data_IF_023795542895
#
_entry.id   IF_023795542895
#
_cell.length_a   1.000
_cell.length_b   1.000
_cell.length_c   1.000
_cell.angle_alpha   90.00
_cell.angle_beta   90.00
_cell.angle_gamma   90.00
#
_symmetry.space_group_name_H-M   'P 1'
#
loop_
_entity.id
_entity.type
_entity.pdbx_description
1 polymer ?
#
# COMPACT_ATOMS: atom_id res chain seq x y z
N UNK A 1 -21.29 18.27 -57.52
CA UNK A 1 -21.96 17.46 -57.38
C UNK A 1 -22.54 16.57 -55.66
N UNK A 2 -23.16 17.09 -55.20
CA UNK A 2 -24.32 16.96 -54.36
C UNK A 2 -24.60 15.43 -54.77
N UNK A 3 -25.86 14.98 -54.00
CA UNK A 3 -26.60 15.61 -52.84
C UNK A 3 -26.84 13.83 -52.05
N UNK A 4 -27.10 14.01 -50.57
CA UNK A 4 -28.26 13.18 -49.83
C UNK A 4 -28.39 12.29 -50.01
N UNK A 5 -29.32 11.27 -49.03
CA UNK A 5 -29.47 10.83 -47.65
C UNK A 5 -29.74 9.43 -47.26
N UNK A 6 -29.80 9.01 -46.13
CA UNK A 6 -30.77 9.74 -45.01
C UNK A 6 -30.67 8.73 -44.03
N UNK A 7 -31.57 9.30 -42.68
CA UNK A 7 -31.50 8.57 -41.28
C UNK A 7 -32.66 7.67 -40.84
N UNK A 8 -32.27 6.75 -40.29
CA UNK A 8 -33.22 6.04 -39.59
C UNK A 8 -33.76 6.54 -37.94
N UNK A 9 -34.86 6.59 -38.11
CA UNK A 9 -35.22 7.26 -36.57
C UNK A 9 -35.64 5.74 -35.58
N UNK A 10 -35.66 5.64 -34.42
CA UNK A 10 -36.07 4.39 -33.69
C UNK A 10 -37.08 6.02 -32.48
N UNK A 11 -38.29 5.52 -32.02
CA UNK A 11 -38.95 6.27 -31.16
C UNK A 11 -39.48 5.65 -30.27
N UNK A 12 -38.90 6.32 -28.97
CA UNK A 12 -39.11 5.84 -27.60
C UNK A 12 -40.63 6.29 -27.10
N UNK A 13 -41.09 5.08 -26.51
CA UNK A 13 -42.71 4.96 -25.56
C UNK A 13 -42.61 5.31 -24.26
N UNK A 14 -43.00 6.31 -23.84
CA UNK A 14 -42.75 6.71 -22.41
C UNK A 14 -44.02 5.40 -21.28
N UNK A 15 -43.23 4.66 -20.28
CA UNK A 15 -43.88 3.98 -19.60
C UNK A 15 -44.37 4.84 -18.15
N UNK A 16 -45.43 4.30 -17.61
CA UNK A 16 -46.03 4.93 -16.33
C UNK A 16 -45.59 5.26 -15.26
N UNK A 17 -45.30 6.27 -14.49
CA UNK A 17 -45.18 5.83 -13.21
C UNK A 17 -46.47 5.39 -12.50
N UNK A 18 -45.87 4.70 -11.56
CA UNK A 18 -46.96 4.40 -10.21
C UNK A 18 -47.00 4.64 -9.21
N UNK A 19 -47.34 5.05 -7.97
CA UNK A 19 -47.30 5.65 -7.00
C UNK A 19 -47.57 4.71 -5.95
N UNK A 20 -46.38 4.16 -4.51
CA UNK A 20 -46.97 3.75 -3.81
C UNK A 20 -45.90 4.52 -2.45
N UNK A 21 -45.65 4.45 -1.19
CA UNK A 21 -46.85 4.43 -0.29
C UNK A 21 -46.66 4.51 0.65
N UNK A 22 -46.45 5.47 1.74
CA UNK A 22 -45.75 5.55 2.85
C UNK A 22 -47.21 5.14 4.07
N UNK A 23 -46.46 3.73 4.74
CA UNK A 23 -46.93 3.85 6.08
C UNK A 23 -46.08 3.59 7.52
N UNK A 24 -46.34 4.80 8.16
CA UNK A 24 -45.55 4.54 9.68
C UNK A 24 -46.81 3.41 10.72
N UNK A 25 -46.67 3.57 11.68
CA UNK A 25 -47.33 2.63 12.47
C UNK A 25 -46.70 1.16 12.55
N UNK A 26 -45.93 0.74 13.90
CA UNK A 26 -45.80 1.40 15.03
C UNK A 26 -45.07 0.48 15.74
N UNK A 27 -44.81 1.24 17.19
CA UNK A 27 -44.24 0.90 18.90
C UNK A 27 -45.25 -0.69 19.17
N UNK A 28 -44.74 -1.31 19.89
CA UNK A 28 -44.40 -1.30 21.66
C UNK A 28 -43.54 -1.36 22.38
N UNK A 29 -44.36 -0.94 23.74
CA UNK A 29 -43.08 -1.35 25.12
C UNK A 29 -44.63 -1.30 26.15
N UNK A 30 -44.53 -1.98 27.43
CA UNK A 30 -43.32 -1.98 28.31
C UNK A 30 -43.27 -3.63 29.13
N UNK A 31 -42.19 -4.32 29.42
CA UNK A 31 -42.25 -4.90 30.35
C UNK A 31 -40.60 -5.70 30.66
N UNK A 32 -40.43 -5.32 31.98
CA UNK A 32 -39.61 -6.17 32.66
C UNK A 32 -39.80 -7.07 34.28
N UNK A 33 -39.29 -7.95 34.22
CA UNK A 33 -39.20 -8.50 35.89
C UNK A 33 -38.29 -10.25 35.76
N UNK A 34 -37.54 -11.14 36.66
CA UNK A 34 -36.74 -10.50 37.44
C UNK A 34 -35.55 -10.96 37.81
N UNK A 35 -34.31 -10.79 38.58
CA UNK A 35 -33.22 -11.63 39.66
C UNK A 35 -32.72 -12.65 38.63
N UNK A 36 -31.51 -12.47 38.63
CA UNK A 36 -30.86 -13.73 38.13
C UNK A 36 -29.62 -13.72 38.32
N UNK A 37 -28.74 -13.47 39.40
CA UNK A 37 -26.43 -13.90 39.70
C UNK A 37 -26.57 -13.10 38.77
N UNK A 38 -25.12 -12.45 39.39
CA UNK A 38 -23.87 -11.69 38.98
C UNK A 38 -22.71 -13.13 38.49
N UNK A 39 -22.08 -13.44 37.50
CA UNK A 39 -21.00 -13.74 36.86
C UNK A 39 -20.04 -12.93 36.56
N UNK A 40 -18.84 -13.17 37.49
CA UNK A 40 -17.56 -12.65 37.08
C UNK A 40 -17.08 -12.06 35.25
N UNK A 41 -17.87 -11.22 34.54
CA UNK A 41 -17.36 -10.94 33.32
C UNK A 41 -16.23 -10.26 33.52
N UNK A 42 -14.90 -10.67 33.09
CA UNK A 42 -13.76 -9.65 33.10
C UNK A 42 -13.82 -9.32 31.43
N UNK A 43 -14.24 -8.30 30.89
CA UNK A 43 -14.00 -7.37 30.12
C UNK A 43 -12.61 -8.20 29.11
N UNK A 44 -12.58 -8.52 27.61
CA UNK A 44 -11.89 -8.84 27.15
C UNK A 44 -11.08 -7.52 26.84
N UNK A 45 -10.28 -7.07 27.29
CA UNK A 45 -8.55 -6.14 26.09
C UNK A 45 -8.89 -5.69 24.88
N UNK A 46 -8.85 -5.02 24.65
CA UNK A 46 -9.03 -4.51 22.99
C UNK A 46 -7.62 -5.43 22.59
N UNK A 47 -7.89 -6.12 21.36
CA UNK A 47 -7.18 -6.84 20.67
C UNK A 47 -6.15 -5.37 20.12
N UNK A 48 -4.88 -5.68 20.11
CA UNK A 48 -3.63 -4.03 19.93
C UNK A 48 -4.43 -3.45 18.29
N UNK A 49 -4.57 -2.13 18.64
CA UNK A 49 -4.94 -1.33 17.52
C UNK A 49 -3.75 -1.57 16.16
N UNK A 50 -3.97 -2.05 15.04
CA UNK A 50 -2.83 -2.20 13.95
C UNK A 50 -2.72 -1.15 13.56
N UNK A 51 -1.44 -0.54 14.13
CA UNK A 51 -0.66 1.15 13.71
C UNK A 51 -0.64 0.94 12.38
N UNK A 52 -0.34 2.48 11.84
CA UNK A 52 -0.69 2.73 10.18
C UNK A 52 0.38 2.70 9.50
N UNK A 53 0.21 2.54 8.43
CA UNK A 53 1.37 2.49 7.23
C UNK A 53 1.92 4.04 6.77
N UNK A 54 3.13 3.81 6.75
CA UNK A 54 3.72 4.69 5.96
C UNK A 54 3.41 6.34 5.12
N UNK A 55 3.95 7.18 6.22
CA UNK A 55 4.47 8.58 6.09
C UNK A 55 4.40 9.05 7.84
N UNK A 56 5.74 9.14 7.96
CA UNK A 56 6.25 9.64 9.27
C UNK A 56 5.80 9.40 10.62
N UNK A 57 4.66 8.43 10.85
CA UNK A 57 4.26 7.88 11.49
C UNK A 57 4.51 8.89 13.40
N UNK A 58 4.22 9.78 13.99
CA UNK A 58 4.59 10.02 15.07
C UNK A 58 4.57 8.89 16.19
N UNK A 59 5.65 8.41 16.83
CA UNK A 59 5.38 7.26 17.47
C UNK A 59 6.21 5.91 18.00
N UNK A 60 6.81 5.85 16.42
CA UNK A 60 7.45 4.87 16.02
C UNK A 60 8.79 4.67 16.89
N UNK A 61 9.13 5.70 16.82
CA UNK A 61 10.64 6.26 17.30
C UNK A 61 11.11 7.36 17.86
N UNK A 62 12.06 7.70 18.84
CA UNK A 62 11.60 9.34 19.33
C UNK A 62 12.74 10.03 18.60
N UNK A 63 13.31 11.43 18.60
CA UNK A 63 14.35 12.01 17.96
C UNK A 63 15.68 11.64 18.37
N UNK A 64 15.62 10.93 19.58
CA UNK A 64 16.93 10.14 20.23
C UNK A 64 17.48 8.50 19.10
N UNK A 65 16.45 8.28 18.86
CA UNK A 65 16.28 7.37 17.71
C UNK A 65 16.54 7.29 16.44
N UNK A 66 16.61 8.41 15.80
CA UNK A 66 17.70 8.55 14.55
C UNK A 66 19.01 8.56 14.52
N UNK A 67 19.69 7.40 13.40
CA UNK A 67 20.85 7.09 12.77
C UNK A 67 21.23 8.25 11.84
N UNK A 68 22.27 8.63 11.45
CA UNK A 68 22.87 9.16 10.09
C UNK A 68 23.80 7.64 9.79
N UNK A 69 23.44 6.43 8.86
CA UNK A 69 24.11 5.62 8.17
C UNK A 69 24.19 5.82 6.81
N UNK A 70 25.40 4.84 6.34
CA UNK A 70 25.41 5.28 4.85
C UNK A 70 24.46 4.09 4.42
N UNK A 71 24.62 4.69 2.99
CA UNK A 71 23.33 3.81 2.05
C UNK A 71 23.82 2.18 2.15
N UNK A 72 24.78 2.15 1.64
CA UNK A 72 25.57 0.96 2.18
C UNK A 72 25.25 -0.47 2.94
N UNK A 73 25.43 -0.04 4.28
CA UNK A 73 24.85 -0.26 5.39
C UNK A 73 23.36 -0.77 5.57
N UNK A 74 22.60 -0.25 4.52
CA UNK A 74 21.03 -0.23 4.07
C UNK A 74 20.53 -1.87 3.84
N UNK A 75 20.04 -2.78 4.07
CA UNK A 75 19.28 -3.81 3.65
C UNK A 75 17.70 -3.63 3.47
N UNK A 76 17.24 -4.22 2.36
CA UNK A 76 15.77 -4.07 2.17
C UNK A 76 15.64 -5.16 3.04
N UNK A 77 14.17 -4.79 3.16
CA UNK A 77 13.32 -6.26 3.26
C UNK A 77 11.87 -6.50 2.67
N UNK A 78 12.18 -6.03 1.25
CA UNK A 78 11.04 -7.24 0.50
C UNK A 78 11.86 -7.66 -0.93
N UNK A 79 11.13 -8.10 -1.40
CA UNK A 79 12.09 -8.07 -3.17
C UNK A 79 12.08 -7.69 -4.22
N UNK A 80 10.98 -6.77 -4.48
CA UNK A 80 9.99 -6.43 -5.41
C UNK A 80 9.64 -4.88 -5.01
N UNK A 81 9.76 -3.71 -6.06
CA UNK A 81 9.32 -2.48 -5.99
C UNK A 81 8.40 -2.26 -7.50
N UNK A 82 7.73 -0.80 -7.24
CA UNK A 82 7.45 -0.29 -8.95
C UNK A 82 8.13 0.83 -9.19
N UNK A 83 9.56 0.58 -10.13
CA UNK A 83 9.79 1.65 -10.50
C UNK A 83 10.12 2.74 -10.76
N UNK A 84 8.83 3.41 -11.38
CA UNK A 84 8.10 4.57 -11.64
C UNK A 84 7.81 5.36 -10.47
N UNK A 85 7.41 4.93 -9.02
CA UNK A 85 7.45 5.74 -8.15
C UNK A 85 9.24 5.65 -7.25
N UNK A 86 10.29 5.34 -7.96
CA UNK A 86 11.56 5.67 -8.00
C UNK A 86 12.12 6.46 -8.90
N UNK A 87 11.77 6.78 -9.89
CA UNK A 87 11.80 7.64 -10.63
C UNK A 87 10.85 8.72 -11.07
N UNK A 88 10.06 8.96 -9.96
CA UNK A 88 9.06 9.95 -9.75
C UNK A 88 9.82 10.66 -8.37
N UNK A 89 10.16 10.00 -7.33
CA UNK A 89 11.18 11.10 -6.30
C UNK A 89 12.32 11.53 -6.73
N UNK A 90 13.19 10.85 -8.10
CA UNK A 90 14.48 11.12 -8.47
C UNK A 90 13.88 12.51 -9.02
N UNK A 91 13.40 12.17 -10.37
CA UNK A 91 12.55 13.93 -10.93
C UNK A 91 12.17 14.77 -9.89
N UNK A 92 11.58 14.04 -8.50
CA UNK A 92 11.46 15.77 -7.91
C UNK A 92 12.61 15.77 -6.94
N UNK A 93 13.48 15.68 -7.11
CA UNK A 93 14.83 15.55 -6.24
C UNK A 93 15.95 16.25 -7.22
N UNK A 94 15.75 16.05 -8.44
CA UNK A 94 16.94 16.24 -9.55
C UNK A 94 16.32 18.08 -10.26
N UNK A 95 14.94 18.30 -9.66
CA UNK A 95 14.80 19.51 -9.97
C UNK A 95 14.46 20.23 -9.05
N UNK A 96 15.62 19.99 -7.70
CA UNK A 96 16.11 21.01 -6.52
C UNK A 96 17.30 21.62 -6.36
N UNK A 97 17.61 22.50 -6.31
CA UNK A 97 19.38 23.00 -6.44
C UNK A 97 19.84 23.16 -4.86
N UNK A 98 20.82 23.45 -4.79
CA UNK A 98 21.40 23.83 -3.50
C UNK A 98 20.82 23.21 -2.41
N UNK A 99 20.93 24.09 -1.36
CA UNK A 99 20.25 23.78 0.17
C UNK A 99 18.59 23.61 -0.45
N UNK A 100 17.83 23.91 -1.22
CA UNK A 100 16.71 23.24 -1.48
C UNK A 100 16.49 21.98 -1.49
N UNK A 101 17.95 21.02 -2.37
CA UNK A 101 17.97 19.94 -2.49
C UNK A 101 18.49 18.97 -1.07
N UNK A 102 19.50 19.78 -0.39
CA UNK A 102 19.63 19.17 0.78
C UNK A 102 18.61 19.00 2.04
N UNK A 103 17.68 19.97 2.10
CA UNK A 103 16.67 19.94 2.84
C UNK A 103 15.47 18.94 2.98
N UNK A 104 15.66 18.92 1.49
CA UNK A 104 14.39 17.66 0.86
C UNK A 104 15.12 16.30 1.34
N UNK A 105 16.28 16.17 1.04
CA UNK A 105 16.99 15.06 1.34
C UNK A 105 16.98 14.95 2.89
N UNK A 106 17.27 15.82 3.56
CA UNK A 106 17.97 15.79 5.33
C UNK A 106 16.07 15.56 5.68
N UNK A 107 14.99 15.98 5.40
CA UNK A 107 14.14 15.80 5.98
C UNK A 107 13.72 14.16 6.16
N UNK A 108 14.61 13.19 4.93
CA UNK A 108 13.80 11.92 4.66
C UNK A 108 14.70 10.71 6.32
N UNK A 109 13.99 10.51 6.64
CA UNK A 109 14.01 9.65 8.16
C UNK A 109 13.02 8.19 7.94
N UNK A 110 13.39 7.11 7.10
CA UNK A 110 12.67 5.66 6.92
C UNK A 110 13.09 5.54 8.03
N UNK A 111 12.26 4.66 8.12
CA UNK A 111 12.64 3.30 9.47
C UNK A 111 13.18 2.63 9.06
N UNK A 112 13.90 1.93 10.23
CA UNK A 112 14.75 1.13 10.08
C UNK A 112 14.54 -0.34 11.06
N UNK A 113 15.02 -1.35 11.37
CA UNK A 113 15.59 -2.11 12.42
C UNK A 113 17.26 -2.30 12.33
N UNK A 114 17.71 -2.30 13.51
CA UNK A 114 19.73 -2.61 13.60
C UNK A 114 19.32 -3.75 13.07
N UNK A 115 19.83 -4.90 12.60
CA UNK A 115 19.70 -6.06 12.80
C UNK A 115 21.29 -7.05 12.86
N UNK A 116 21.41 -8.43 12.58
CA UNK A 116 22.96 -9.00 12.85
C UNK A 116 23.94 -8.34 11.87
N UNK A 117 24.92 -8.66 12.70
CA UNK A 117 26.29 -8.03 11.63
C UNK A 117 26.49 -6.45 11.57
N UNK A 118 25.32 -5.41 12.52
CA UNK A 118 25.23 -4.38 12.38
C UNK A 118 24.72 -3.52 11.11
N UNK A 119 23.91 -4.35 10.69
CA UNK A 119 23.18 -3.81 9.43
C UNK A 119 21.71 -3.24 9.99
N UNK A 120 21.33 -2.26 8.45
CA UNK A 120 20.25 -1.42 9.15
C UNK A 120 19.12 -2.39 8.25
N UNK A 121 18.14 -2.68 8.48
CA UNK A 121 16.65 -3.27 7.65
C UNK A 121 15.88 -2.38 7.19
N UNK A 122 15.72 -1.90 6.47
CA UNK A 122 14.44 -0.58 6.32
C UNK A 122 12.92 -1.37 6.22
N UNK A 123 11.85 -0.95 7.23
CA UNK A 123 11.12 -1.34 7.76
C UNK A 123 9.65 -0.87 6.41
N UNK A 124 10.03 0.79 5.78
CA UNK A 124 9.13 1.72 4.52
C UNK A 124 10.69 2.16 3.97
N UNK A 125 9.89 2.70 2.72
CA UNK A 125 10.91 3.72 2.17
C UNK A 125 11.71 3.21 0.57
N UNK A 126 11.25 2.06 0.51
CA UNK A 126 12.89 1.00 -0.32
C UNK A 126 12.47 2.19 -1.28
N UNK A 127 11.76 2.72 -2.13
CA UNK A 127 11.49 3.19 -3.23
C UNK A 127 12.06 4.66 -2.83
N UNK A 128 12.33 5.22 -2.04
CA UNK A 128 13.05 6.22 -1.28
C UNK A 128 14.32 6.05 -1.63
N UNK A 129 15.10 4.88 -0.63
CA UNK A 129 16.58 4.61 -0.42
C UNK A 129 17.03 4.49 -2.05
N UNK A 130 15.89 3.63 -2.32
CA UNK A 130 16.69 3.12 -4.24
C UNK A 130 16.85 4.54 -4.68
N UNK A 131 16.06 5.19 -5.00
CA UNK A 131 15.95 6.51 -5.76
C UNK A 131 17.20 7.63 -5.10
N UNK A 132 17.91 7.55 -3.47
CA UNK A 132 18.86 8.25 -2.83
C UNK A 132 20.09 7.77 -3.20
N UNK A 133 20.16 6.48 -3.89
CA UNK A 133 21.32 5.78 -4.12
C UNK A 133 21.57 6.46 -5.61
N UNK A 134 20.75 5.87 -6.44
CA UNK A 134 20.64 6.13 -7.81
C UNK A 134 20.92 8.26 -8.24
N UNK A 135 20.19 8.77 -6.89
CA UNK A 135 20.66 10.07 -7.09
C UNK A 135 22.10 10.61 -5.89
N UNK A 136 22.95 9.59 -5.74
CA UNK A 136 24.60 9.72 -5.48
C UNK A 136 24.23 10.24 -4.30
N UNK A 137 23.66 9.62 -3.09
CA UNK A 137 23.66 10.22 -2.38
C UNK A 137 24.44 9.52 -1.00
N UNK A 138 25.34 9.43 -0.34
CA UNK A 138 26.07 9.06 0.20
C UNK A 138 25.55 8.08 1.49
N UNK A 139 24.89 9.40 2.25
CA UNK A 139 23.94 8.91 3.98
C UNK A 139 22.80 9.14 4.05
N UNK A 140 21.96 8.47 4.81
CA UNK A 140 20.63 9.01 5.24
C UNK A 140 20.26 8.78 6.49
N UNK A 141 19.44 9.10 6.97
CA UNK A 141 18.84 9.21 8.46
C UNK A 141 18.11 8.22 8.32
N UNK A 142 18.22 7.15 9.40
CA UNK A 142 17.07 6.35 9.44
C UNK A 142 16.12 6.39 11.30
N UNK A 143 15.13 5.89 11.19
CA UNK A 143 14.24 6.20 12.45
C UNK A 143 14.78 4.72 12.93
N UNK A 144 15.20 4.48 13.98
CA UNK A 144 15.68 3.15 14.72
C UNK A 144 14.30 2.26 15.71
N UNK A 145 13.45 1.80 14.62
CA UNK A 145 12.03 0.95 15.70
C UNK A 145 12.96 -0.07 16.67
N UNK A 146 13.56 -0.85 16.26
CA UNK A 146 14.38 -1.30 17.60
C UNK A 146 15.62 -2.10 16.99
N UNK A 147 16.55 -2.44 17.69
CA UNK A 147 17.48 -3.09 17.71
C UNK A 147 17.68 -4.66 18.27
N UNK A 148 17.89 -5.67 16.82
CA UNK A 148 17.81 -6.55 17.14
C UNK A 148 19.20 -7.00 16.85
N UNK A 149 21.12 -6.95 16.97
CA UNK A 149 21.65 -6.79 16.34
C UNK A 149 22.32 -8.27 17.32
N UNK A 150 21.81 -8.49 18.59
CA UNK A 150 21.72 -9.91 19.52
C UNK A 150 21.41 -11.16 18.59
N UNK A 151 20.26 -11.19 17.82
CA UNK A 151 19.76 -12.10 17.14
C UNK A 151 20.50 -12.73 16.26
N UNK A 152 20.45 -14.02 16.07
CA UNK A 152 21.39 -15.32 15.06
C UNK A 152 20.26 -14.32 14.18
N UNK A 153 21.10 -14.88 12.67
CA UNK A 153 20.20 -14.30 11.50
C UNK A 153 19.06 -15.07 11.56
N UNK A 154 18.44 -16.86 11.63
CA UNK A 154 17.39 -17.18 11.56
C UNK A 154 16.26 -16.77 12.41
N UNK A 155 16.87 -16.46 13.46
CA UNK A 155 15.50 -15.85 14.70
C UNK A 155 15.39 -14.14 14.14
N UNK A 156 16.07 -14.08 13.74
CA UNK A 156 16.03 -12.63 13.06
C UNK A 156 15.07 -12.46 12.06
N UNK A 157 15.18 -13.16 10.49
CA UNK A 157 14.36 -13.51 9.89
C UNK A 157 12.72 -13.84 10.06
N UNK A 158 13.05 -14.73 11.20
CA UNK A 158 11.47 -15.37 11.52
C UNK A 158 10.78 -13.89 12.42
N UNK A 159 11.62 -13.15 13.23
CA UNK A 159 11.23 -12.21 13.98
C UNK A 159 10.62 -11.10 13.09
N UNK A 160 11.61 -11.08 12.47
CA UNK A 160 10.94 -9.54 11.51
C UNK A 160 9.43 -10.32 10.45
N UNK A 161 9.25 -11.30 10.15
CA UNK A 161 7.84 -12.21 9.00
C UNK A 161 7.11 -11.99 9.92
N UNK A 162 7.54 -12.66 11.47
CA UNK A 162 6.15 -12.85 12.91
C UNK A 162 5.32 -11.28 12.97
N UNK A 163 6.33 -9.92 12.54
CA UNK A 163 5.96 -8.61 13.40
C UNK A 163 5.27 -8.26 11.45
N UNK A 164 5.12 -8.90 10.58
CA UNK A 164 4.94 -8.51 8.91
C UNK A 164 5.82 -7.17 8.72
N UNK A 165 6.72 -7.43 8.78
CA UNK A 165 7.90 -6.32 9.23
C UNK A 165 8.86 -7.02 7.29
N UNK A 166 8.53 -8.36 6.95
CA UNK A 166 8.85 -8.32 5.52
C UNK A 166 8.01 -8.88 4.23
N UNK A 167 8.15 -7.91 3.07
CA UNK A 167 7.43 -8.59 1.74
C UNK A 167 8.40 -9.74 1.07
N UNK A 168 8.04 -10.93 1.50
CA UNK A 168 9.07 -12.02 0.27
C UNK A 168 8.44 -12.29 -0.64
N UNK A 169 7.62 -11.49 -1.52
CA UNK A 169 7.21 -11.77 -2.97
C UNK A 169 7.72 -10.91 -3.95
N UNK A 170 8.47 -12.39 -4.89
CA UNK A 170 8.54 -11.56 -6.40
C UNK A 170 7.79 -10.93 -6.81
N UNK A 171 8.63 -10.14 -8.53
CA UNK A 171 8.10 -9.47 -9.39
C UNK A 171 6.62 -10.31 -10.08
N UNK A 172 6.38 -11.32 -9.78
CA UNK A 172 4.99 -12.28 -10.15
C UNK A 172 4.07 -12.16 -9.04
N UNK A 173 4.02 -12.04 -7.96
CA UNK A 173 3.40 -12.05 -6.92
C UNK A 173 3.44 -13.19 -6.09
N UNK A 174 4.81 -14.23 -6.41
CA UNK A 174 4.72 -15.24 -6.03
C UNK A 174 5.72 -15.21 -3.90
N UNK A 175 5.11 -16.24 -3.51
CA UNK A 175 6.47 -15.83 -2.13
C UNK A 175 6.85 -16.58 -1.78
N UNK A 176 8.57 -16.17 -1.62
CA UNK A 176 9.78 -16.76 -1.45
C UNK A 176 10.10 -16.56 -0.53
N UNK A 177 11.82 -17.85 -0.08
CA UNK A 177 11.93 -17.50 0.77
C UNK A 177 13.22 -16.61 1.45
N UNK A 178 12.98 -16.60 2.55
CA UNK A 178 14.05 -15.05 2.95
C UNK A 178 15.48 -14.81 2.32
N UNK A 179 16.04 -16.05 1.61
CA UNK A 179 17.53 -15.77 0.96
C UNK A 179 16.94 -15.07 0.06
N UNK A 180 15.90 -15.34 -0.68
CA UNK A 180 15.55 -14.66 -1.90
C UNK A 180 15.35 -12.78 -2.08
N UNK A 181 15.26 -12.73 -0.36
CA UNK A 181 15.35 -10.82 -0.16
C UNK A 181 16.81 -10.40 -0.70
N UNK A 182 17.10 -9.67 -1.73
CA UNK A 182 18.54 -9.10 -1.84
C UNK A 182 19.20 -8.27 -1.26
N UNK A 183 20.41 -8.31 -1.14
CA UNK A 183 21.08 -7.59 -0.15
C UNK A 183 21.32 -6.25 -0.62
N UNK A 184 20.81 -5.61 -1.86
CA UNK A 184 20.92 -4.15 -2.09
C UNK A 184 19.74 -3.67 -2.68
N UNK A 185 19.72 -2.24 -2.94
CA UNK A 185 18.36 -2.17 -3.30
C UNK A 185 17.99 -1.80 -5.00
N UNK A 186 19.56 -2.00 -5.46
CA UNK A 186 19.47 -1.75 -7.07
C UNK A 186 19.25 -3.37 -7.57
N UNK A 187 19.50 -4.40 -6.36
CA UNK A 187 18.85 -5.92 -7.04
C UNK A 187 17.49 -6.27 -6.73
N UNK A 188 16.75 -5.21 -6.50
CA UNK A 188 15.19 -5.53 -6.10
C UNK A 188 14.64 -5.24 -7.30
N UNK A 189 13.35 -6.40 -7.83
CA UNK A 189 12.93 -6.60 -8.76
C UNK A 189 11.50 -5.43 -9.36
N UNK A 190 11.46 -4.97 -10.34
CA UNK A 190 10.32 -4.30 -10.74
C UNK A 190 9.16 -5.13 -10.64
N UNK A 191 8.06 -4.40 -10.00
CA UNK A 191 6.68 -5.17 -10.33
C UNK A 191 5.96 -3.83 -11.02
N UNK A 192 5.76 -4.24 -12.32
CA UNK A 192 4.65 -3.40 -12.75
C UNK A 192 2.70 -2.96 -12.54
N UNK A 193 2.55 -4.41 -11.80
CA UNK A 193 1.40 -3.92 -10.76
C UNK A 193 1.06 -3.36 -9.59
N UNK A 194 2.68 -3.45 -9.23
CA UNK A 194 3.03 -2.83 -7.70
C UNK A 194 2.98 -1.07 -8.21
N UNK A 195 3.37 -0.94 -9.48
CA UNK A 195 3.24 0.63 -10.37
C UNK A 195 1.95 0.94 -10.40
N UNK A 196 0.74 0.02 -11.46
CA UNK A 196 -0.67 0.37 -11.54
C UNK A 196 -1.07 0.50 -10.10
N UNK A 197 -0.84 -0.53 -9.32
CA UNK A 197 -1.48 -0.05 -8.10
C UNK A 197 -1.81 0.98 -7.36
N UNK A 198 -0.81 1.71 -7.42
CA UNK A 198 -0.31 2.96 -7.00
C UNK A 198 -0.80 3.55 -8.10
N UNK A 199 -0.74 3.85 -9.69
CA UNK A 199 -1.62 4.67 -10.48
C UNK A 199 -3.11 4.65 -10.33
N UNK A 200 -3.65 3.09 -9.87
CA UNK A 200 -5.31 3.01 -9.25
C UNK A 200 -5.68 3.39 -8.04
N UNK A 201 -4.76 4.00 -6.94
CA UNK A 201 -5.20 4.67 -5.77
C UNK A 201 -4.92 6.11 -6.22
N UNK A 202 -3.94 6.38 -7.06
CA UNK A 202 -4.16 8.03 -7.26
C UNK A 202 -5.15 8.83 -8.34
N UNK A 203 -5.87 7.74 -9.13
CA UNK A 203 -7.10 7.68 -10.05
C UNK A 203 -7.87 7.14 -9.20
N UNK A 204 -8.35 7.15 -7.66
CA UNK A 204 -9.08 7.21 -6.65
C UNK A 204 -10.14 6.15 -6.81
N UNK A 205 -9.18 4.85 -7.37
CA UNK A 205 -10.01 3.63 -7.64
C UNK A 205 -10.00 2.50 -6.10
N UNK A 206 -9.17 3.03 -5.10
CA UNK A 206 -9.19 2.52 -3.65
C UNK A 206 -9.21 3.49 -2.57
N UNK A 207 -9.33 3.73 -1.75
CA UNK A 207 -8.62 4.65 -0.45
C UNK A 207 -7.26 4.08 0.33
N UNK A 208 -6.32 4.91 0.58
CA UNK A 208 -5.24 4.57 1.65
C UNK A 208 -5.98 4.17 2.89
N UNK A 209 -5.16 3.45 3.31
CA UNK A 209 -5.95 2.85 4.65
C UNK A 209 -5.07 2.02 5.39
N UNK A 210 -4.47 2.02 6.96
CA UNK A 210 -3.47 1.82 7.94
C UNK A 210 -2.91 0.19 7.82
N UNK A 211 -3.67 -0.65 6.10
CA UNK A 211 -2.66 -1.38 6.18
C UNK A 211 -1.78 -1.77 5.82
N UNK A 212 -0.75 -2.59 6.26
CA UNK A 212 0.82 -2.88 5.48
C UNK A 212 0.59 -4.06 4.41
N UNK A 213 1.41 -3.38 3.37
CA UNK A 213 1.66 -3.90 1.80
C UNK A 213 0.04 -3.75 1.36
N UNK A 214 -1.10 -2.52 1.76
CA UNK A 214 -2.05 -2.59 0.69
C UNK A 214 -1.76 -2.15 -0.67
N UNK A 215 -1.37 -1.51 -1.16
CA UNK A 215 -0.93 -1.87 -2.47
C UNK A 215 -0.32 -3.22 -3.46
N UNK A 216 0.64 -3.67 -2.86
CA UNK A 216 0.73 -5.04 -3.16
C UNK A 216 -0.30 -6.14 -3.25
N UNK A 217 -1.51 -6.06 -2.23
CA UNK A 217 -2.72 -6.60 -2.10
C UNK A 217 -3.46 -6.45 -3.52
N UNK A 218 -3.12 -4.82 -3.88
CA UNK A 218 -3.73 -4.26 -5.02
C UNK A 218 -3.10 -5.19 -6.30
N UNK A 219 -1.94 -4.85 -6.17
CA UNK A 219 -0.83 -5.33 -6.79
C UNK A 219 -1.33 -7.00 -7.58
N UNK A 220 -1.83 -7.84 -6.28
CA UNK A 220 -1.85 -9.42 -7.01
C UNK A 220 -2.97 -9.63 -7.60
N UNK A 221 -3.92 -8.59 -7.51
CA UNK A 221 -5.83 -8.70 -8.22
C UNK A 221 -5.45 -7.84 -9.00
N UNK A 222 -4.54 -7.01 -9.46
CA UNK A 222 -4.21 -6.84 -10.66
C UNK A 222 -3.67 -7.91 -11.58
N UNK A 223 -3.18 -8.23 -11.12
CA UNK A 223 -2.03 -9.29 -11.94
C UNK A 223 -3.18 -10.11 -12.10
N UNK A 224 -4.42 -11.01 -12.36
CA UNK A 224 -5.31 -11.75 -12.70
C UNK A 224 -6.37 -10.60 -12.83
N UNK A 225 -6.52 -9.63 -13.10
CA UNK A 225 -7.72 -8.67 -14.14
C UNK A 225 -7.38 -7.37 -14.97
N UNK A 226 -5.69 -7.88 -15.06
CA UNK A 226 -5.49 -6.58 -16.33
C UNK A 226 -4.47 -7.83 -16.70
N UNK A 227 -4.29 -7.79 -17.87
CA UNK A 227 -3.36 -8.64 -18.81
C UNK A 227 -2.05 -7.54 -18.81
N UNK A 228 -1.06 -8.55 -18.95
CA UNK A 228 0.48 -7.93 -18.85
C UNK A 228 0.63 -7.31 -19.78
N UNK A 229 0.85 -7.90 -20.94
CA UNK A 229 0.91 -6.75 -22.71
C UNK A 229 0.24 -5.63 -22.59
N UNK A 230 -1.10 -5.72 -22.50
CA UNK A 230 -1.93 -4.39 -22.31
C UNK A 230 -1.27 -3.45 -20.96
N UNK A 231 -0.69 -3.90 -19.80
CA UNK A 231 -0.32 -3.08 -19.17
C UNK A 231 1.08 -2.43 -19.42
N UNK A 232 2.04 -3.28 -20.09
CA UNK A 232 3.86 -2.92 -21.12
C UNK A 232 3.24 -1.84 -22.22
N UNK A 233 2.32 -2.15 -23.09
CA UNK A 233 1.90 -1.65 -24.32
C UNK A 233 0.58 -0.35 -24.08
N UNK A 234 -0.05 -0.51 -23.81
CA UNK A 234 -1.24 0.93 -24.02
C UNK A 234 -1.24 0.88 -21.93
N UNK A 235 -0.75 1.65 -21.28
CA UNK A 235 -0.75 1.96 -20.21
C UNK A 235 -1.59 2.39 -18.69
N UNK A 236 -2.37 3.45 -19.84
CA UNK A 236 -3.85 4.04 -19.71
C UNK A 236 -4.94 3.60 -20.14
N UNK A 237 -4.83 2.35 -20.72
CA UNK A 237 -6.10 1.74 -21.20
C UNK A 237 -6.14 0.18 -19.96
N UNK A 238 -5.33 -0.31 -19.59
CA UNK A 238 -4.47 -0.91 -18.56
C UNK A 238 -5.44 -0.26 -16.98
N UNK A 239 -5.31 1.01 -16.75
CA UNK A 239 -5.68 1.72 -15.72
C UNK A 239 -7.34 1.90 -15.52
N UNK A 240 -7.58 1.86 -16.95
CA UNK A 240 -9.42 1.60 -17.43
C UNK A 240 -9.95 0.19 -16.80
N UNK A 241 -9.00 -0.55 -17.49
CA UNK A 241 -9.07 -2.03 -16.97
C UNK A 241 -9.06 -2.20 -15.18
N UNK A 242 -7.85 -1.33 -14.82
CA UNK A 242 -7.69 -1.58 -13.30
C UNK A 242 -8.81 -0.69 -12.40
N UNK A 243 -9.52 0.07 -13.02
CA UNK A 243 -10.43 0.89 -12.30
C UNK A 243 -12.25 -0.08 -12.52
N UNK A 244 -12.25 -0.37 -13.65
CA UNK A 244 -13.29 -1.22 -13.81
C UNK A 244 -13.33 -2.79 -12.85
N UNK A 245 -12.11 -2.94 -12.98
CA UNK A 245 -11.93 -3.89 -11.88
C UNK A 245 -12.31 -3.87 -10.42
N UNK A 246 -11.34 -3.05 -10.10
CA UNK A 246 -11.68 -2.37 -8.45
C UNK A 246 -12.94 -2.03 -8.26
N UNK A 247 -13.76 -1.26 -8.99
CA UNK A 247 -15.28 -0.98 -8.90
C UNK A 247 -15.87 -1.92 -8.56
N UNK A 248 -15.40 -3.23 -8.96
CA UNK A 248 -16.40 -4.58 -9.04
C UNK A 248 -16.32 -5.41 -7.84
N UNK A 249 -17.41 -6.29 -7.78
CA UNK A 249 -17.41 -7.24 -6.04
C UNK A 249 -16.25 -7.85 -6.12
N UNK A 250 -15.66 -8.59 -7.18
CA UNK A 250 -14.46 -9.35 -6.59
C UNK A 250 -13.43 -8.65 -6.08
N UNK A 251 -13.02 -7.19 -5.89
CA UNK A 251 -12.40 -6.49 -5.57
C UNK A 251 -12.99 -5.97 -3.79
N UNK A 252 -14.18 -6.81 -3.43
CA UNK A 252 -14.63 -6.25 -2.17
C UNK A 252 -14.04 -6.71 -0.98
N UNK A 253 -12.96 -7.37 -0.95
CA UNK A 253 -12.30 -8.53 0.11
C UNK A 253 -10.87 -7.60 0.56
N UNK A 254 -10.84 -6.10 -0.47
CA UNK A 254 -9.47 -5.79 -0.19
C UNK A 254 -9.15 -4.49 0.59
N UNK A 255 -8.68 -3.72 1.08
CA UNK A 255 -8.13 -2.61 2.24
C UNK A 255 -8.57 -1.76 1.22
N UNK A 256 -9.43 -0.37 1.31
CA UNK A 256 -10.10 0.83 1.07
C UNK A 256 -11.01 0.77 -0.69
N UNK A 257 -11.24 -0.69 -0.63
CA UNK A 257 -12.37 -1.03 -1.61
C UNK A 257 -13.44 0.55 -1.47
N UNK A 258 -13.68 1.32 -2.53
CA UNK A 258 -14.95 2.01 -2.74
C UNK A 258 -16.17 1.29 -3.22
N UNK A 259 -16.17 0.50 -3.95
CA UNK A 259 -16.99 0.03 -4.92
C UNK A 259 -18.41 0.21 -4.47
N UNK A 260 -19.76 -0.71 -4.93
CA UNK A 260 -21.29 -0.11 -4.29
C UNK A 260 -21.46 -1.93 -4.22
N UNK A 261 -22.24 -2.15 -3.07
CA UNK A 261 -22.54 -3.71 -2.97
C UNK A 261 -23.70 -3.34 -3.44
N UNK A 262 -24.61 -3.55 -4.65
CA UNK A 262 -25.27 -3.66 -5.30
C UNK A 262 -25.87 -5.21 -5.56
#
# INVERSE_FOLDING_TARGET
MLVTTAAGKWLATPGRTRRCGLRLIGRPTVSADASGRAADARSPRPIGAVRTSARNTPGMYSASDLKTVSLDELRPTQISLGLDAVATKRRKWSALAGDERRAAIEDIFPPAVRGPSGKYFLLDGHHTALALIQEKVDRVRVGIAEDLSRLGEEDFWVFLDHRSWLHCYDAEGRRRPFDAIPQRFEDMQDDVYRTLASRLQAAGGFAKVGTPFEEFLWANFLRRAVDRELLESEPEKALEEALRAAYSRSASYLPGWCGRLV
#
